data_IF_870671065492
#
_entry.id   IF_870671065492
#
_cell.length_a   1.000
_cell.length_b   1.000
_cell.length_c   1.000
_cell.angle_alpha   90.00
_cell.angle_beta   90.00
_cell.angle_gamma   90.00
#
_symmetry.space_group_name_H-M   'P 1'
#
loop_
_entity.id
_entity.type
_entity.pdbx_description
1 polymer ?
#
# COMPACT_ATOMS: atom_id res chain seq x y z
N UNK A 1 5.56 -9.16 3.58
CA UNK A 1 4.33 -7.96 2.78
C UNK A 1 3.17 -8.16 2.62
N UNK A 2 2.16 -6.66 3.13
CA UNK A 2 0.94 -6.83 3.00
C UNK A 2 0.61 -5.53 2.39
N UNK A 3 -0.13 -5.98 1.11
CA UNK A 3 -0.49 -4.96 0.52
C UNK A 3 -1.29 -5.85 -0.54
N UNK A 4 -1.89 -4.46 -1.64
CA UNK A 4 -2.32 -4.64 -3.10
C UNK A 4 -1.86 -5.62 -4.10
N UNK A 5 -2.64 -5.38 -5.50
CA UNK A 5 -2.18 -5.76 -6.78
C UNK A 5 -0.84 -4.73 -6.78
N UNK A 6 -1.03 -4.09 -6.25
CA UNK A 6 0.97 -3.41 -6.91
C UNK A 6 1.75 -3.54 -6.13
N UNK A 7 1.72 -4.22 -4.83
CA UNK A 7 2.74 -4.86 -4.08
C UNK A 7 3.14 -6.37 -4.83
N UNK A 8 1.91 -6.95 -5.63
CA UNK A 8 1.87 -7.99 -5.50
C UNK A 8 2.99 -7.80 -7.18
N UNK A 9 3.00 -7.11 -7.98
CA UNK A 9 4.01 -6.43 -9.03
C UNK A 9 5.66 -6.44 -8.58
N UNK A 10 5.70 -5.80 -7.36
CA UNK A 10 7.20 -5.92 -6.61
C UNK A 10 7.85 -6.98 -6.35
N UNK A 11 6.64 -8.13 -5.65
CA UNK A 11 7.40 -8.75 -4.61
C UNK A 11 8.50 -10.31 -5.11
N UNK A 12 8.21 -10.23 -6.35
CA UNK A 12 9.23 -11.35 -7.12
C UNK A 12 10.89 -10.30 -6.91
N UNK A 13 10.19 -9.51 -7.26
CA UNK A 13 12.09 -8.34 -7.55
C UNK A 13 12.23 -8.29 -6.04
N UNK A 14 11.80 -7.71 -5.31
CA UNK A 14 12.41 -7.94 -3.67
C UNK A 14 12.44 -9.04 -3.08
N UNK A 15 11.89 -10.51 -3.49
CA UNK A 15 12.65 -11.79 -2.81
C UNK A 15 14.04 -11.77 -3.63
N UNK A 16 13.99 -11.33 -4.92
CA UNK A 16 15.27 -11.83 -5.32
C UNK A 16 16.36 -10.69 -5.10
N UNK A 17 15.81 -9.64 -4.60
CA UNK A 17 17.16 -8.83 -4.61
C UNK A 17 17.50 -9.24 -2.60
N UNK A 18 17.14 -9.37 -1.60
CA UNK A 18 16.86 -9.94 -0.67
C UNK A 18 17.18 -11.56 -0.40
N UNK A 19 17.60 -12.24 -1.39
CA UNK A 19 17.97 -13.44 -1.73
C UNK A 19 19.17 -13.61 -0.65
N UNK A 20 19.51 -14.58 0.61
CA UNK A 20 20.25 -14.88 1.25
C UNK A 20 20.95 -14.07 2.38
N UNK A 21 19.28 -12.81 2.26
CA UNK A 21 19.25 -12.00 3.76
C UNK A 21 17.96 -11.87 4.56
N UNK A 22 17.22 -12.13 3.69
CA UNK A 22 15.80 -12.08 4.41
C UNK A 22 15.02 -12.68 3.61
N UNK A 23 14.09 -13.68 4.03
CA UNK A 23 12.96 -14.67 3.53
C UNK A 23 11.67 -13.98 3.52
N UNK A 24 11.15 -13.25 2.39
CA UNK A 24 10.11 -12.42 1.61
C UNK A 24 8.47 -12.85 1.77
N UNK A 25 8.41 -13.07 2.52
CA UNK A 25 6.78 -13.75 2.45
C UNK A 25 5.51 -12.32 2.16
N UNK A 26 4.48 -13.03 1.62
CA UNK A 26 3.20 -12.00 1.25
C UNK A 26 2.17 -12.58 1.66
N UNK A 27 1.64 -11.56 2.17
CA UNK A 27 -0.25 -12.21 2.19
C UNK A 27 -0.68 -12.98 1.05
N UNK A 28 -1.62 -14.39 1.56
CA UNK A 28 -1.65 -14.99 0.86
C UNK A 28 -2.67 -14.37 -0.96
N UNK A 29 -3.60 -13.12 -0.29
CA UNK A 29 -4.57 -12.75 -1.32
C UNK A 29 -4.28 -11.28 -1.58
N UNK A 30 -4.67 -10.60 -2.27
CA UNK A 30 -4.68 -9.26 -2.87
C UNK A 30 -5.37 -8.44 -1.61
N UNK A 31 -4.77 -7.79 -0.57
CA UNK A 31 -4.99 -7.18 0.76
C UNK A 31 -6.10 -6.08 -0.02
N UNK A 32 -6.49 -5.47 -0.98
CA UNK A 32 -7.39 -4.30 -1.37
C UNK A 32 -6.78 -3.11 -0.98
N UNK A 33 -8.03 -2.81 0.41
CA UNK A 33 -8.66 -2.10 1.41
C UNK A 33 -8.13 -2.04 2.43
N UNK A 34 -8.33 -1.09 3.43
CA UNK A 34 -8.12 -1.21 4.92
C UNK A 34 -8.89 -2.02 5.61
N UNK A 35 -10.02 -1.87 5.20
CA UNK A 35 -11.09 -2.77 5.46
C UNK A 35 -11.02 -4.26 5.29
N UNK A 36 -10.82 -4.52 3.85
CA UNK A 36 -10.00 -6.01 3.95
C UNK A 36 -8.87 -6.67 4.72
N UNK A 37 -8.05 -5.53 4.86
CA UNK A 37 -7.00 -5.64 5.80
C UNK A 37 -7.27 -6.36 7.57
N UNK A 38 -8.16 -5.30 8.00
CA UNK A 38 -8.53 -5.45 8.76
C UNK A 38 -9.70 -6.76 9.48
N UNK A 39 -9.96 -6.97 8.42
CA UNK A 39 -10.67 -8.30 8.54
C UNK A 39 -9.89 -9.66 8.21
N UNK A 40 -8.76 -9.50 7.47
CA UNK A 40 -8.46 -10.70 7.62
C UNK A 40 -7.10 -10.66 7.71
N UNK A 41 -6.98 -9.51 8.92
CA UNK A 41 -5.43 -8.87 9.44
C UNK A 41 -4.53 -10.37 9.91
N UNK A 42 -5.77 -11.77 10.77
CA UNK A 42 -4.98 -12.66 11.61
C UNK A 42 -4.68 -13.71 10.92
N UNK A 43 -5.22 -13.76 9.55
CA UNK A 43 -4.77 -14.70 8.22
C UNK A 43 -3.49 -14.46 7.93
N UNK A 44 -3.06 -12.77 7.27
CA UNK A 44 -1.96 -12.54 7.03
C UNK A 44 -0.85 -12.31 7.89
N UNK A 45 -1.07 -11.91 8.97
CA UNK A 45 -0.15 -12.48 9.99
C UNK A 45 0.63 -14.22 10.10
N UNK A 46 -0.45 -14.81 10.10
CA UNK A 46 -0.49 -16.34 9.94
C UNK A 46 0.21 -17.06 11.53
N UNK A 47 0.20 -15.92 12.56
CA UNK A 47 1.39 -16.81 13.56
C UNK A 47 2.56 -16.68 13.38
N UNK A 48 3.26 -15.97 12.80
CA UNK A 48 4.80 -16.24 12.32
C UNK A 48 4.84 -14.95 13.46
N UNK A 49 6.82 -15.03 14.27
CA UNK A 49 7.17 -14.18 14.36
C UNK A 49 7.91 -12.77 13.04
N UNK A 50 7.34 -11.93 12.97
CA UNK A 50 8.24 -11.07 11.91
C UNK A 50 8.99 -10.40 12.28
N UNK A 51 10.40 -10.38 11.83
CA UNK A 51 10.90 -9.15 11.92
C UNK A 51 10.58 -7.55 11.30
N UNK A 52 10.09 -7.46 10.11
CA UNK A 52 9.73 -6.52 9.32
C UNK A 52 8.65 -6.57 8.99
N UNK A 53 7.50 -5.82 8.51
CA UNK A 53 6.13 -5.91 7.58
C UNK A 53 6.15 -4.11 7.52
N UNK A 54 6.46 -4.89 5.78
CA UNK A 54 6.37 -3.66 4.96
C UNK A 54 4.83 -3.97 4.51
N UNK A 55 3.77 -2.43 4.71
CA UNK A 55 2.24 -2.43 4.80
C UNK A 55 1.63 -1.18 3.51
N UNK A 56 1.10 -1.27 2.63
CA UNK A 56 0.74 -0.74 1.71
C UNK A 56 -1.25 -0.76 1.74
N UNK A 57 -2.02 0.40 1.69
CA UNK A 57 -3.53 0.05 1.50
C UNK A 57 -3.83 1.75 1.06
N UNK A 58 -4.58 2.10 0.26
CA UNK A 58 -5.34 2.83 -0.15
C UNK A 58 -5.63 2.99 -1.75
N UNK A 59 -4.77 2.20 -2.51
CA UNK A 59 -5.64 2.48 -3.90
C UNK A 59 -6.78 1.94 -4.25
N UNK A 60 -7.29 1.16 -3.22
CA UNK A 60 -8.82 0.33 -3.46
C UNK A 60 -9.52 1.90 -2.53
N UNK A 61 -9.28 2.04 -1.70
CA UNK A 61 -10.14 2.60 -0.60
C UNK A 61 -10.76 3.81 -1.38
N UNK A 62 -9.65 4.24 -2.35
CA UNK A 62 -10.25 5.85 -3.13
C UNK A 62 -10.65 5.66 -4.36
N UNK A 63 -11.77 4.23 -4.52
CA UNK A 63 -12.32 3.59 -5.46
C UNK A 63 -13.29 4.13 -5.48
N UNK A 64 -14.10 5.14 -6.32
CA UNK A 64 -15.39 5.49 -6.28
C UNK A 64 -16.42 4.42 -5.94
N UNK A 65 -17.67 4.01 -5.21
CA UNK A 65 -18.48 3.54 -5.36
C UNK A 65 -20.21 3.98 -5.34
N UNK A 66 -20.75 3.42 -6.24
CA UNK A 66 -22.65 3.70 -5.99
C UNK A 66 -23.20 3.65 -4.96
N UNK A 67 -24.09 4.08 -4.25
CA UNK A 67 -25.19 3.69 -3.25
C UNK A 67 -25.68 1.93 -3.56
N UNK A 68 -25.48 1.40 -4.88
CA UNK A 68 -25.70 0.09 -4.89
C UNK A 68 -24.55 -0.96 -4.43
N UNK A 69 -23.26 -0.07 -4.16
CA UNK A 69 -22.12 -0.88 -3.36
C UNK A 69 -21.10 -1.09 -5.13
N UNK A 70 -21.57 -0.65 -6.23
CA UNK A 70 -20.99 -1.30 -7.49
C UNK A 70 -19.82 -0.19 -7.76
N UNK A 71 -18.83 -0.33 -8.75
CA UNK A 71 -18.15 0.42 -9.28
C UNK A 71 -18.98 1.86 -9.75
N UNK A 72 -18.62 3.02 -9.33
CA UNK A 72 -19.30 4.17 -9.98
C UNK A 72 -17.95 5.33 -10.86
N UNK A 73 -18.38 6.08 -11.12
CA UNK A 73 -18.25 7.23 -11.79
C UNK A 73 -18.07 8.29 -10.73
N UNK A 74 -16.78 8.81 -10.90
CA UNK A 74 -16.08 9.77 -10.17
C UNK A 74 -17.14 10.71 -9.95
N UNK A 75 -17.53 11.52 -8.62
CA UNK A 75 -18.48 12.57 -8.60
C UNK A 75 -19.61 11.46 -8.03
N UNK A 76 -19.77 10.33 -8.62
CA UNK A 76 -21.05 9.61 -8.59
C UNK A 76 -21.07 8.58 -7.00
N UNK A 77 -21.87 8.97 -5.96
CA UNK A 77 -21.62 7.92 -4.52
C UNK A 77 -20.54 8.57 -3.79
N UNK A 78 -19.57 7.66 -3.28
CA UNK A 78 -18.69 8.03 -2.54
C UNK A 78 -16.95 6.92 -2.40
N UNK A 79 -15.96 7.41 -1.97
CA UNK A 79 -14.98 6.43 -2.09
C UNK A 79 -15.40 4.73 -1.37
N UNK A 80 -14.95 4.17 -1.54
CA UNK A 80 -15.21 3.08 -0.77
C UNK A 80 -14.34 2.61 0.30
N UNK A 81 -14.03 3.26 0.94
CA UNK A 81 -13.58 3.71 2.43
C UNK A 81 -13.35 5.46 2.31
N UNK A 82 -14.51 5.86 2.82
CA UNK A 82 -14.25 7.58 3.16
C UNK A 82 -13.26 7.63 3.82
N UNK A 83 -12.38 8.78 3.44
CA UNK A 83 -11.28 9.53 4.08
C UNK A 83 -11.22 9.33 6.11
N UNK A 84 -12.23 10.08 6.65
CA UNK A 84 -12.37 9.72 7.80
C UNK A 84 -12.34 7.93 8.27
N UNK A 85 -12.71 7.46 7.90
CA UNK A 85 -12.67 5.51 7.86
C UNK A 85 -11.85 5.33 7.47
N UNK A 86 -10.99 5.44 6.81
CA UNK A 86 -9.92 5.18 6.51
C UNK A 86 -8.12 5.27 7.55
N UNK A 87 -8.56 6.65 7.84
CA UNK A 87 -8.02 7.44 9.43
C UNK A 87 -8.19 6.44 10.04
N UNK A 88 -9.39 5.92 10.77
CA UNK A 88 -9.64 5.10 11.91
C UNK A 88 -9.35 4.00 11.66
N UNK A 89 -9.47 3.03 10.30
CA UNK A 89 -8.94 1.68 10.00
C UNK A 89 -7.08 1.27 9.82
N UNK A 90 -6.85 2.91 9.52
CA UNK A 90 -5.38 2.81 9.66
C UNK A 90 -4.95 2.53 11.15
N UNK A 91 -5.49 3.46 12.12
CA UNK A 91 -5.17 3.55 13.40
C UNK A 91 -5.35 2.10 13.91
N UNK A 92 -6.31 1.15 13.77
CA UNK A 92 -6.64 -0.30 14.82
C UNK A 92 -5.42 -0.58 13.14
N UNK A 93 -5.59 -0.88 12.46
CA UNK A 93 -4.16 -1.69 11.87
C UNK A 93 -2.76 -1.47 12.36
N UNK A 94 -2.50 -0.27 12.33
CA UNK A 94 -1.44 0.06 13.23
C UNK A 94 -1.27 -0.94 14.41
N UNK A 95 -2.21 -0.34 15.02
CA UNK A 95 -1.86 -1.05 17.26
C UNK A 95 -2.19 -2.38 16.74
N UNK A 96 -3.01 -2.96 15.76
CA UNK A 96 -2.61 -3.92 15.79
C UNK A 96 -1.25 -4.87 15.69
N UNK A 97 -0.95 -4.39 14.80
CA UNK A 97 0.59 -4.54 14.19
C UNK A 97 2.04 -4.47 14.79
N UNK A 98 1.56 -3.43 15.45
CA UNK A 98 2.83 -2.80 16.67
C UNK A 98 2.72 -4.29 17.66
N UNK A 99 1.47 -4.63 17.89
CA UNK A 99 1.72 -5.72 18.68
C UNK A 99 2.33 -7.02 18.88
N UNK A 100 3.09 -7.21 17.05
CA UNK A 100 3.24 -8.42 16.62
C UNK A 100 5.01 -8.23 17.01
N UNK A 101 5.53 -7.18 17.58
CA UNK A 101 7.11 -6.52 17.64
C UNK A 101 7.48 -6.39 16.17
N UNK A 102 7.05 -6.45 15.37
CA UNK A 102 7.66 -5.99 13.89
C UNK A 102 8.43 -4.58 13.80
N UNK A 103 9.42 -4.23 13.08
CA UNK A 103 9.53 -3.17 12.89
C UNK A 103 8.19 -2.81 11.41
N UNK A 104 7.53 -1.77 11.59
CA UNK A 104 6.89 -1.19 10.58
C UNK A 104 7.49 -0.29 9.74
N UNK A 105 6.93 -0.60 8.13
CA UNK A 105 7.36 0.32 7.44
C UNK A 105 6.34 0.47 6.47
N UNK A 106 5.41 1.56 6.56
CA UNK A 106 4.58 2.25 5.67
C UNK A 106 4.86 2.53 4.36
N UNK A 107 4.13 2.00 3.24
CA UNK A 107 4.43 2.42 1.55
C UNK A 107 3.23 3.33 1.27
N UNK A 108 3.64 4.83 1.20
CA UNK A 108 2.56 5.25 0.19
C UNK A 108 1.54 4.63 -0.75
N UNK A 109 0.11 5.18 -1.04
CA UNK A 109 -0.60 5.04 -1.93
C UNK A 109 0.18 5.29 -3.19
N UNK A 110 0.33 4.57 -4.59
CA UNK A 110 1.13 5.37 -5.69
C UNK A 110 -0.12 6.19 -6.51
N UNK A 111 0.61 7.32 -7.01
CA UNK A 111 0.11 8.37 -7.87
C UNK A 111 -1.14 7.49 -8.93
N UNK A 112 -2.42 8.10 -8.79
CA UNK A 112 -3.28 8.07 -9.95
C UNK A 112 -3.00 8.85 -10.88
N UNK A 113 -3.00 8.40 -12.37
CA UNK A 113 -3.12 8.91 -13.93
C UNK A 113 -3.97 9.64 -13.97
N UNK A 114 -4.29 10.75 -14.68
CA UNK A 114 -5.51 11.45 -14.70
C UNK A 114 -6.17 10.67 -16.12
N UNK A 115 -7.50 10.69 -15.86
CA UNK A 115 -8.54 9.54 -16.41
C UNK A 115 -8.73 8.67 -16.05
N UNK A 116 -7.16 7.90 -15.34
CA UNK A 116 -7.45 6.55 -15.16
C UNK A 116 -9.36 6.75 -14.44
N UNK A 117 -10.51 5.59 -14.77
CA UNK A 117 -11.53 4.87 -14.34
C UNK A 117 -11.64 4.92 -13.03
N UNK A 118 -12.76 5.11 -12.20
CA UNK A 118 -13.35 5.21 -10.74
C UNK A 118 -12.47 5.60 -9.59
N UNK A 119 -11.42 6.76 -9.93
CA UNK A 119 -10.30 7.25 -9.22
C UNK A 119 -10.13 8.42 -9.83
N UNK A 120 -10.00 9.68 -8.72
CA UNK A 120 -9.70 10.84 -8.85
C UNK A 120 -8.29 10.66 -8.72
N UNK A 121 -7.79 11.44 -9.61
CA UNK A 121 -5.89 11.73 -9.02
C UNK A 121 -5.47 12.74 -7.63
N UNK A 122 -6.04 13.07 -7.32
CA UNK A 122 -5.87 14.12 -6.17
C UNK A 122 -6.41 13.45 -4.55
N UNK A 123 -7.20 12.34 -4.90
CA UNK A 123 -7.62 11.41 -3.86
C UNK A 123 -6.18 11.11 -3.08
N UNK A 124 -5.22 10.16 -4.00
CA UNK A 124 -4.13 9.68 -3.45
C UNK A 124 -3.24 10.67 -2.76
N UNK A 125 -3.23 11.88 -2.71
CA UNK A 125 -2.41 12.52 -1.96
C UNK A 125 -3.36 12.73 -0.77
N UNK A 126 -4.57 13.30 -0.80
CA UNK A 126 -5.44 13.46 0.44
C UNK A 126 -5.29 11.48 1.61
N UNK A 127 -5.28 10.63 1.21
CA UNK A 127 -4.86 9.77 1.47
C UNK A 127 -3.59 9.45 2.53
N UNK A 128 -2.51 9.68 1.47
CA UNK A 128 -1.42 9.68 1.94
C UNK A 128 -0.56 10.84 3.34
N UNK A 129 -1.54 11.52 2.90
CA UNK A 129 -1.53 12.99 3.95
C UNK A 129 -2.07 12.10 5.43
N UNK A 130 -2.98 11.73 5.48
CA UNK A 130 -4.07 11.29 6.36
C UNK A 130 -3.02 10.03 7.11
N UNK A 131 -2.29 9.24 6.47
CA UNK A 131 -1.67 8.10 6.39
C UNK A 131 -0.12 8.90 7.10
N UNK A 132 0.23 9.56 6.53
CA UNK A 132 1.54 10.37 7.29
C UNK A 132 1.08 10.65 8.98
N UNK A 133 -0.17 11.50 8.81
CA UNK A 133 -0.36 11.78 9.89
C UNK A 133 -0.19 10.58 11.16
N UNK A 134 -0.99 9.32 10.55
CA UNK A 134 -0.69 7.75 11.92
C UNK A 134 0.36 7.77 11.85
N UNK A 135 1.43 7.42 10.77
CA UNK A 135 2.39 6.95 10.62
C UNK A 135 3.53 8.04 11.62
N UNK A 136 3.20 9.26 11.63
CA UNK A 136 4.34 9.87 12.31
C UNK A 136 3.81 9.83 14.32
N UNK A 137 2.53 9.52 14.32
CA UNK A 137 2.40 9.29 15.91
C UNK A 137 2.74 8.34 16.66
N UNK A 138 3.12 7.01 15.53
CA UNK A 138 3.36 5.66 16.08
C UNK A 138 4.84 5.78 15.40
N UNK A 139 5.65 6.70 15.03
CA UNK A 139 7.16 6.70 14.87
C UNK A 139 7.52 5.83 13.61
N UNK A 140 6.11 5.03 12.65
CA UNK A 140 6.87 4.37 11.72
C UNK A 140 7.03 5.14 10.54
N UNK A 141 8.54 3.97 9.88
CA UNK A 141 9.13 4.98 8.70
C UNK A 141 7.85 5.03 7.05
N UNK A 142 8.39 5.63 6.98
CA UNK A 142 7.58 5.84 5.41
C UNK A 142 8.28 5.49 3.91
N UNK A 143 8.13 4.40 3.58
CA UNK A 143 8.63 4.24 2.39
C UNK A 143 7.41 5.18 0.93
N UNK A 144 8.15 6.25 0.23
CA UNK A 144 7.30 6.96 -0.58
C UNK A 144 7.47 6.87 -1.69
N UNK A 145 6.50 5.77 -1.46
CA UNK A 145 6.24 5.21 -3.42
C UNK A 145 5.49 6.68 -4.27
N UNK A 146 5.22 7.08 -3.85
CA UNK A 146 3.88 8.23 -4.70
C UNK A 146 5.41 9.30 -4.80
N UNK A 147 6.32 9.61 -4.57
CA UNK A 147 6.69 11.06 -4.71
C UNK A 147 7.93 10.15 -5.43
N UNK A 148 8.49 8.92 -5.39
CA UNK A 148 9.54 8.30 -6.27
C UNK A 148 8.92 7.85 -7.81
N UNK A 149 7.44 8.03 -7.70
CA UNK A 149 7.06 7.41 -8.98
C UNK A 149 5.99 8.59 -9.53
N UNK A 150 5.93 9.79 -8.79
CA UNK A 150 4.35 10.56 -9.34
C UNK A 150 5.58 11.83 -10.81
N UNK A 151 6.60 11.79 -10.46
CA UNK A 151 7.83 12.63 -11.65
C UNK A 151 7.67 11.88 -12.89
N UNK A 152 6.96 10.52 -12.84
CA UNK A 152 7.66 9.81 -14.07
C UNK A 152 6.44 8.92 -14.34
N UNK A 153 5.30 9.05 -14.35
CA UNK A 153 4.27 8.24 -13.74
C UNK A 153 3.93 7.85 -15.69
N UNK A 154 3.70 8.41 -16.62
CA UNK A 154 3.36 8.56 -17.84
C UNK A 154 4.87 7.16 -18.46
N UNK A 155 5.74 7.05 -17.94
CA UNK A 155 6.79 6.06 -18.53
C UNK A 155 6.54 4.12 -17.42
N UNK A 156 6.09 4.52 -16.19
CA UNK A 156 5.95 3.20 -15.27
C UNK A 156 4.96 3.22 -15.15
N UNK A 157 3.23 3.94 -15.92
CA UNK A 157 1.96 2.74 -15.60
C UNK A 157 1.84 2.97 -16.81
N UNK A 158 0.88 2.18 -17.21
CA UNK A 158 0.29 2.19 -18.72
C UNK A 158 -0.75 3.35 -18.70
N UNK A 159 -1.19 4.48 -19.87
CA UNK A 159 -2.39 5.33 -19.57
C UNK A 159 -3.57 4.33 -19.09
N UNK A 160 -4.58 5.71 -18.02
CA UNK A 160 -5.34 5.76 -17.46
C UNK A 160 -5.55 3.99 -16.93
N UNK A 161 -3.90 3.56 -16.07
CA UNK A 161 -4.36 2.40 -15.08
C UNK A 161 -3.28 2.93 -13.71
N UNK A 162 -3.94 2.27 -12.86
CA UNK A 162 -3.27 1.95 -11.68
C UNK A 162 -1.73 1.43 -11.23
N UNK A 163 -2.06 0.03 -12.44
CA UNK A 163 -0.77 -0.83 -12.16
C UNK A 163 0.62 -0.42 -12.88
N UNK A 164 1.29 -0.87 -12.62
CA UNK A 164 2.98 -0.85 -13.40
C UNK A 164 3.39 -1.02 -14.32
N UNK A 165 3.55 -0.87 -15.16
CA UNK A 165 4.79 -1.85 -16.21
C UNK A 165 5.98 -3.12 -15.63
N UNK A 166 6.25 -3.88 -16.35
CA UNK A 166 7.64 -4.52 -15.53
C UNK A 166 8.56 -3.35 -15.41
N UNK A 167 9.11 -2.64 -16.21
CA UNK A 167 10.04 -1.39 -15.63
C UNK A 167 9.39 -0.55 -14.39
N UNK A 168 8.55 -0.26 -14.06
CA UNK A 168 7.59 0.59 -13.18
C UNK A 168 7.61 -0.36 -12.10
N UNK A 169 7.55 -1.94 -12.03
CA UNK A 169 7.44 -2.81 -10.98
C UNK A 169 8.91 -2.90 -10.15
N UNK A 170 10.07 -2.94 -11.17
CA UNK A 170 11.35 -2.93 -10.98
C UNK A 170 11.76 -1.81 -10.21
N UNK A 171 11.12 -0.42 -10.74
CA UNK A 171 11.81 0.60 -9.82
C UNK A 171 10.91 0.51 -8.28
N UNK A 172 9.76 0.05 -8.17
CA UNK A 172 8.89 -0.33 -7.05
C UNK A 172 10.11 -1.00 -6.06
N UNK A 173 10.31 -2.35 -6.87
CA UNK A 173 10.88 -3.68 -6.27
C UNK A 173 12.08 -2.74 -5.70
N UNK A 174 13.40 -2.04 -6.30
CA UNK A 174 14.56 -1.43 -5.76
C UNK A 174 14.44 -0.98 -4.58
N UNK A 175 12.86 0.28 -4.81
CA UNK A 175 12.86 0.93 -3.47
C UNK A 175 12.68 0.39 -2.29
N UNK A 176 11.51 -0.58 -2.50
CA UNK A 176 11.11 -1.26 -1.29
C UNK A 176 11.81 -2.29 -0.79
N UNK A 177 12.67 -2.83 -1.49
CA UNK A 177 13.99 -3.57 -1.36
C UNK A 177 15.19 -2.92 0.10
N UNK A 178 15.20 -1.45 -0.45
CA UNK A 178 16.33 -0.82 0.28
C UNK A 178 15.77 -0.43 1.67
N UNK A 179 14.34 -0.09 1.49
CA UNK A 179 13.72 0.76 3.20
C UNK A 179 13.61 -0.90 4.12
N UNK A 180 13.39 -1.82 3.40
CA UNK A 180 13.10 -3.19 3.99
C UNK A 180 14.54 -3.95 4.63
N UNK A 181 15.54 -3.77 3.57
CA UNK A 181 17.36 -3.62 4.28
C UNK A 181 17.45 -3.09 5.16
N UNK A 182 17.48 -1.92 5.30
CA UNK A 182 17.38 -0.69 6.56
C UNK A 182 16.73 -0.79 8.05
N UNK A 183 15.48 -1.86 7.82
CA UNK A 183 14.58 -2.10 8.86
C UNK A 183 14.72 -3.95 9.16
N UNK A 184 15.83 -4.34 9.20
CA UNK A 184 16.42 -5.47 9.24
C UNK A 184 17.24 -5.33 10.44
N UNK A 185 17.06 -5.98 11.60
CA UNK A 185 18.33 -6.10 12.55
C UNK A 185 19.95 -7.14 11.85
N UNK A 186 20.19 -6.19 12.76
CA UNK A 186 21.85 -6.25 12.53
C UNK A 186 22.17 -7.78 13.04
#
# INVERSE_FOLDING_TARGET
LIGDSISMLYTVGVRSRLAGVANVCRAPDNCRSTQQILDNMETYLGGVAWNVIHLNAGIHDLTWMGADGEPAAIGVGDRQVPLERYRRDLEHIVERLLQTGATLIWATTTPVQPGTPLRDPDDATAYNAAAAETMARHQIAIDDLFALTEPRLSELQPPQNVHFTESGAEVLAVAVTECIRTALPA
#
